data_IF_103200597235
#
_entry.id   IF_103200597235
#
_cell.length_a   1.000
_cell.length_b   1.000
_cell.length_c   1.000
_cell.angle_alpha   90.00
_cell.angle_beta   90.00
_cell.angle_gamma   90.00
#
_symmetry.space_group_name_H-M   'P 1'
#
loop_
_entity.id
_entity.type
_entity.pdbx_description
1 polymer ?
#
# COMPACT_ATOMS: atom_id res chain seq x y z
N UNK A 1 0.40 -1.06 45.49
CA UNK A 1 0.85 -1.99 44.31
C UNK A 1 -0.47 -1.95 43.49
N UNK A 2 -0.57 -1.77 42.07
CA UNK A 2 -1.73 -2.23 41.53
C UNK A 2 -1.53 -3.67 40.32
N UNK A 3 -2.52 -4.23 41.01
CA UNK A 3 -2.59 -6.10 40.44
C UNK A 3 -3.64 -5.91 39.39
N UNK A 4 -2.74 -6.69 38.16
CA UNK A 4 -3.87 -7.41 36.71
C UNK A 4 -4.75 -8.12 37.76
N UNK A 5 -5.83 -8.41 36.84
CA UNK A 5 -7.12 -9.42 37.30
C UNK A 5 -6.55 -10.77 37.50
N UNK A 6 -5.28 -10.80 36.54
CA UNK A 6 -4.20 -11.85 36.48
C UNK A 6 -3.17 -12.25 37.51
N UNK A 7 -3.11 -11.70 38.21
CA UNK A 7 -2.51 -11.84 39.78
C UNK A 7 -0.78 -11.23 39.21
N UNK A 8 -0.63 -10.60 37.97
CA UNK A 8 0.75 -10.28 38.09
C UNK A 8 0.84 -8.71 38.42
N UNK A 9 2.04 -8.28 39.14
CA UNK A 9 1.94 -6.90 39.86
C UNK A 9 2.42 -6.06 38.08
N UNK A 10 1.97 -4.62 38.11
CA UNK A 10 1.96 -3.86 37.50
C UNK A 10 3.29 -3.40 37.71
N UNK A 11 4.36 -3.13 36.88
CA UNK A 11 5.41 -2.77 37.38
C UNK A 11 5.82 -1.12 36.72
N UNK A 12 6.45 -0.39 36.79
CA UNK A 12 6.84 0.89 36.85
C UNK A 12 7.58 0.51 35.17
N UNK A 13 8.01 -0.67 34.79
CA UNK A 13 9.13 -0.97 33.77
C UNK A 13 8.01 -1.84 32.67
N UNK A 14 7.09 -2.02 33.11
CA UNK A 14 5.78 -2.45 32.50
C UNK A 14 5.29 -1.14 31.30
N UNK A 15 4.81 0.09 32.46
CA UNK A 15 4.25 0.66 31.87
C UNK A 15 5.10 1.38 30.79
N UNK A 16 6.29 1.88 31.14
CA UNK A 16 7.30 1.85 30.23
C UNK A 16 7.60 1.67 28.65
N UNK A 17 7.82 0.10 29.37
CA UNK A 17 7.79 -1.05 27.91
C UNK A 17 6.57 -0.62 27.34
N UNK A 18 5.28 -0.22 27.62
CA UNK A 18 4.21 -0.20 26.51
C UNK A 18 3.97 1.22 26.00
N UNK A 19 4.71 2.15 26.84
CA UNK A 19 4.66 3.31 26.06
C UNK A 19 5.82 3.58 24.62
N UNK A 20 6.95 2.66 25.17
CA UNK A 20 7.95 2.53 23.69
C UNK A 20 7.52 1.18 22.79
N UNK A 21 6.74 0.18 22.98
CA UNK A 21 5.98 -0.44 21.96
C UNK A 21 4.82 0.51 21.31
N UNK A 22 4.24 1.46 21.81
CA UNK A 22 3.03 1.87 20.98
C UNK A 22 4.01 3.03 20.48
N UNK A 23 5.11 3.48 20.71
CA UNK A 23 6.08 4.11 19.82
C UNK A 23 6.55 3.61 18.66
N UNK A 24 6.77 2.41 18.43
CA UNK A 24 7.43 1.70 17.70
C UNK A 24 5.71 1.49 16.61
N UNK A 25 5.05 1.12 17.14
CA UNK A 25 3.50 0.66 16.47
C UNK A 25 3.25 2.09 15.64
N UNK A 26 2.74 3.31 16.15
CA UNK A 26 2.74 4.28 15.43
C UNK A 26 4.05 4.64 14.28
N UNK A 27 5.15 4.89 14.81
CA UNK A 27 6.18 4.63 13.88
C UNK A 27 5.94 3.81 12.19
N UNK A 28 5.86 2.90 12.85
CA UNK A 28 5.33 1.56 11.49
C UNK A 28 4.15 2.19 10.68
N UNK A 29 3.27 2.23 11.37
CA UNK A 29 1.67 3.15 10.82
C UNK A 29 2.18 3.89 9.79
N UNK A 30 3.08 5.05 10.27
CA UNK A 30 3.43 6.31 9.20
C UNK A 30 3.99 6.08 8.43
N UNK A 31 5.29 4.77 8.52
CA UNK A 31 5.84 4.22 7.00
C UNK A 31 5.30 3.63 6.33
N UNK A 32 4.57 3.13 6.83
CA UNK A 32 3.24 1.92 5.43
C UNK A 32 2.13 3.53 5.11
N UNK A 33 2.16 4.49 5.44
CA UNK A 33 1.19 5.15 5.34
C UNK A 33 1.88 6.18 4.19
N UNK A 34 2.53 6.12 4.27
CA UNK A 34 4.07 7.21 3.78
C UNK A 34 4.14 6.34 2.23
N UNK A 35 4.68 4.97 2.16
CA UNK A 35 5.07 3.79 1.25
C UNK A 35 3.59 4.03 0.24
N UNK A 36 2.29 4.15 1.10
CA UNK A 36 1.43 3.76 -0.02
C UNK A 36 0.81 5.26 -0.74
N UNK A 37 1.39 6.54 -0.14
CA UNK A 37 0.80 7.50 -1.33
C UNK A 37 2.05 7.82 -1.56
N UNK A 38 3.46 7.07 -1.61
CA UNK A 38 4.62 7.29 -2.82
C UNK A 38 4.96 6.04 -3.59
N UNK A 39 3.67 4.95 -3.31
CA UNK A 39 3.89 4.47 -4.43
C UNK A 39 2.72 4.22 -5.33
N UNK A 40 2.37 4.57 -5.99
CA UNK A 40 1.01 4.78 -7.23
C UNK A 40 1.62 3.64 -8.13
N UNK A 41 0.30 2.95 -8.09
CA UNK A 41 -0.14 1.79 -9.04
C UNK A 41 0.73 1.71 -10.25
N UNK A 42 0.63 3.11 -11.04
CA UNK A 42 1.64 2.90 -11.95
C UNK A 42 3.45 2.76 -11.81
N UNK A 43 3.67 3.15 -10.79
CA UNK A 43 5.36 3.36 -10.47
C UNK A 43 5.59 1.64 -10.29
N UNK A 44 4.52 0.62 -9.32
CA UNK A 44 4.94 -0.88 -9.65
C UNK A 44 4.91 -1.11 -10.69
N UNK A 45 4.38 -0.89 -11.32
CA UNK A 45 3.76 -1.31 -12.90
C UNK A 45 5.45 -0.95 -14.07
N UNK A 46 5.64 0.20 -13.35
CA UNK A 46 6.67 0.48 -14.27
C UNK A 46 8.16 0.02 -14.20
N UNK A 47 8.52 -0.29 -12.34
CA UNK A 47 9.39 -1.39 -12.12
C UNK A 47 9.48 -2.67 -12.55
N UNK A 48 8.62 -3.28 -12.49
CA UNK A 48 7.62 -4.83 -12.95
C UNK A 48 7.89 -5.18 -14.45
N UNK A 49 7.68 -3.57 -15.41
CA UNK A 49 8.08 -4.12 -16.92
C UNK A 49 8.75 -3.74 -17.48
N UNK A 50 9.87 -3.73 -16.49
CA UNK A 50 11.41 -3.78 -17.30
C UNK A 50 11.98 -5.30 -16.65
N UNK A 51 11.81 -5.70 -15.46
CA UNK A 51 12.41 -6.98 -15.25
C UNK A 51 11.43 -8.23 -15.51
N UNK A 52 9.87 -7.93 -15.70
CA UNK A 52 8.91 -9.37 -15.90
C UNK A 52 8.03 -8.59 -17.21
N UNK A 53 8.22 -8.15 -18.14
CA UNK A 53 7.45 -7.90 -19.34
C UNK A 53 6.07 -8.10 -19.26
N UNK A 54 5.89 -9.51 -19.40
CA UNK A 54 4.42 -10.08 -19.65
C UNK A 54 3.68 -10.27 -17.81
N UNK A 55 4.02 -10.35 -16.85
CA UNK A 55 3.46 -10.34 -15.56
C UNK A 55 3.23 -8.39 -15.54
N UNK A 56 4.14 -7.34 -15.80
CA UNK A 56 3.60 -6.65 -15.58
C UNK A 56 2.28 -5.69 -16.62
N UNK A 57 2.22 -6.60 -18.13
CA UNK A 57 0.97 -6.11 -19.09
C UNK A 57 -0.23 -7.05 -18.24
N UNK A 58 -0.17 -8.35 -17.44
CA UNK A 58 -1.42 -8.48 -17.00
C UNK A 58 -1.74 -8.24 -16.14
N UNK A 59 -0.76 -7.51 -15.00
CA UNK A 59 -1.02 -6.36 -14.19
C UNK A 59 -1.84 -5.21 -14.79
N UNK A 60 -1.12 -4.62 -15.70
CA UNK A 60 -1.63 -3.39 -16.13
C UNK A 60 -3.24 -3.47 -16.90
N UNK A 61 -3.42 -4.45 -17.34
CA UNK A 61 -4.40 -5.00 -17.90
C UNK A 61 -5.69 -5.05 -16.33
N UNK A 62 -5.38 -6.10 -15.67
CA UNK A 62 -6.21 -5.97 -14.53
C UNK A 62 -6.35 -5.19 -13.85
N UNK A 63 -5.49 -3.97 -13.63
CA UNK A 63 -5.46 -2.74 -12.49
C UNK A 63 -6.12 -1.70 -13.26
N UNK A 64 -6.22 -1.50 -14.90
CA UNK A 64 -7.13 -0.77 -15.51
C UNK A 64 -8.77 -1.33 -15.69
N UNK A 65 -8.59 -2.48 -15.27
CA UNK A 65 -10.22 -3.15 -15.31
C UNK A 65 -10.56 -3.15 -14.35
N UNK A 66 -10.47 -3.49 -13.08
CA UNK A 66 -10.96 -2.83 -11.58
C UNK A 66 -11.54 -1.48 -11.63
N UNK A 67 -10.95 -0.33 -12.10
CA UNK A 67 -12.65 0.76 -11.83
C UNK A 67 -13.21 0.65 -12.83
N UNK A 68 -12.83 0.21 -14.10
CA UNK A 68 -14.12 0.31 -15.30
C UNK A 68 -15.17 -0.83 -15.04
N UNK A 69 -14.92 -2.18 -14.06
CA UNK A 69 -15.51 -2.90 -13.37
C UNK A 69 -16.40 -2.37 -12.38
N UNK A 70 -16.05 -1.55 -11.55
CA UNK A 70 -16.84 -0.67 -10.48
C UNK A 70 -17.59 0.25 -11.32
N UNK A 71 -16.94 1.10 -12.19
CA UNK A 71 -18.33 2.14 -13.12
C UNK A 71 -19.36 1.60 -13.68
N UNK A 72 -19.04 0.23 -14.39
CA UNK A 72 -19.92 -0.47 -14.47
C UNK A 72 -20.86 -1.19 -13.92
N UNK A 73 -20.48 -1.59 -12.68
CA UNK A 73 -21.23 -2.30 -11.51
C UNK A 73 -22.10 -0.92 -10.89
N UNK A 74 -21.57 0.23 -11.04
CA UNK A 74 -22.68 1.38 -10.68
C UNK A 74 -23.85 1.89 -11.47
N UNK A 75 -23.15 2.07 -12.65
CA UNK A 75 -24.62 2.37 -13.33
C UNK A 75 -25.49 0.65 -13.85
N UNK A 76 -25.08 -0.13 -13.27
CA UNK A 76 -25.91 -1.36 -13.40
C UNK A 76 -26.81 -1.08 -12.42
N UNK A 77 -26.42 -1.04 -11.37
CA UNK A 77 -26.89 -0.93 -10.01
C UNK A 77 -28.06 -0.07 -10.09
N UNK A 78 -28.10 1.52 -10.66
CA UNK A 78 -28.59 2.66 -10.79
C UNK A 78 -29.31 2.52 -11.92
N UNK A 79 -29.55 2.12 -13.04
CA UNK A 79 -30.52 1.46 -13.79
C UNK A 79 -31.44 0.41 -13.43
N UNK A 80 -31.34 -0.82 -12.18
CA UNK A 80 -31.55 -1.35 -12.32
C UNK A 80 -32.56 -1.23 -10.82
N UNK A 81 -32.40 -0.69 -10.18
CA UNK A 81 -32.95 0.64 -9.42
C UNK A 81 -34.56 1.61 -9.93
N UNK A 82 -33.49 2.08 -11.17
CA UNK A 82 -34.56 3.11 -11.78
C UNK A 82 -35.75 1.87 -12.44
N UNK A 83 -35.16 0.65 -12.61
CA UNK A 83 -36.53 -0.11 -13.58
C UNK A 83 -37.04 -0.97 -12.29
N UNK A 84 -36.53 -1.45 -11.19
CA UNK A 84 -37.38 -2.05 -10.35
C UNK A 84 -38.34 -1.34 -8.96
N UNK A 85 -37.81 -0.11 -9.43
CA UNK A 85 -38.19 0.98 -8.17
C UNK A 85 -37.38 0.96 -7.16
N UNK A 86 -37.26 1.60 -5.94
CA UNK A 86 -36.81 1.34 -4.49
C UNK A 86 -37.52 0.43 -4.15
N UNK A 87 -37.18 -0.45 -3.79
CA UNK A 87 -37.84 -1.70 -3.25
C UNK A 87 -37.78 -1.38 -1.73
N UNK A 88 -38.95 -0.69 -1.29
CA UNK A 88 -39.02 -0.22 0.33
C UNK A 88 -39.16 -1.20 1.09
N UNK A 89 -37.60 -1.46 1.61
CA UNK A 89 -37.31 -2.43 2.89
C UNK A 89 -38.54 -2.41 4.15
N UNK A 90 -39.72 -3.17 4.08
CA UNK A 90 -40.32 -3.61 4.60
C UNK A 90 -39.63 -3.72 6.21
N UNK A 91 -39.44 -3.41 7.12
CA UNK A 91 -38.72 -3.56 8.39
C UNK A 91 -40.20 -4.47 9.10
N UNK A 92 -40.27 -5.46 8.66
CA UNK A 92 -41.02 -6.09 9.54
C UNK A 92 -40.08 -6.79 10.75
N UNK A 93 -41.04 -6.56 12.09
CA UNK A 93 -40.14 -6.82 13.10
C UNK A 93 -40.39 -8.12 13.28
N UNK A 94 -40.95 -9.15 12.15
CA UNK A 94 -40.93 -10.83 12.65
C UNK A 94 -39.26 -11.18 11.24
N UNK A 95 -38.64 -12.21 12.59
CA UNK A 95 -37.08 -13.09 12.09
C UNK A 95 -37.56 -13.38 10.55
N UNK A 96 -38.95 -13.91 9.73
CA UNK A 96 -39.12 -14.49 8.64
C UNK A 96 -39.42 -13.42 7.51
N UNK A 97 -39.23 -12.02 8.02
CA UNK A 97 -39.40 -10.93 7.11
C UNK A 97 -38.11 -10.68 7.01
N UNK A 98 -37.23 -10.43 7.88
CA UNK A 98 -35.73 -10.36 8.13
C UNK A 98 -34.92 -11.23 6.75
N UNK A 99 -35.16 -12.57 7.14
CA UNK A 99 -34.42 -13.78 5.92
C UNK A 99 -35.02 -13.51 4.64
N UNK A 100 -36.50 -12.95 4.23
CA UNK A 100 -36.87 -13.08 2.98
C UNK A 100 -35.95 -11.69 2.38
N UNK A 101 -35.87 -10.55 3.13
CA UNK A 101 -35.28 -9.48 2.94
C UNK A 101 -34.08 -9.79 2.26
N UNK A 102 -33.56 -10.27 2.97
CA UNK A 102 -31.83 -10.91 2.95
C UNK A 102 -31.89 -11.59 1.36
N UNK A 103 -33.14 -12.72 1.61
CA UNK A 103 -32.71 -13.25 0.11
C UNK A 103 -33.19 -12.58 -1.03
N UNK A 104 -33.84 -11.58 -0.94
CA UNK A 104 -34.29 -10.88 -1.88
C UNK A 104 -33.01 -9.69 -2.30
N UNK A 105 -32.30 -8.86 -1.41
CA UNK A 105 -30.95 -8.30 -1.41
C UNK A 105 -30.20 -9.36 -2.62
N UNK A 106 -29.77 -10.73 -2.08
CA UNK A 106 -29.32 -11.56 -2.37
C UNK A 106 -28.97 -11.72 -3.86
N UNK A 107 -30.44 -12.06 -4.00
CA UNK A 107 -30.48 -12.42 -5.37
C UNK A 107 -30.63 -11.11 -6.72
N UNK A 108 -30.88 -9.56 -6.10
CA UNK A 108 -30.45 -8.98 -6.39
C UNK A 108 -29.15 -8.51 -7.04
N UNK A 109 -28.12 -8.61 -6.07
CA UNK A 109 -26.56 -8.43 -6.08
C UNK A 109 -26.13 -9.81 -7.13
N UNK A 110 -26.59 -10.80 -6.42
CA UNK A 110 -26.19 -12.14 -8.06
C UNK A 110 -26.60 -12.24 -9.23
N UNK A 111 -27.82 -11.48 -9.65
CA UNK A 111 -28.39 -10.31 -11.06
C UNK A 111 -27.15 -9.36 -11.47
N UNK A 112 -26.95 -8.63 -10.49
CA UNK A 112 -26.20 -7.66 -11.10
C UNK A 112 -24.90 -7.90 -11.30
N UNK A 113 -24.38 -9.04 -10.09
CA UNK A 113 -23.12 -9.83 -10.47
C UNK A 113 -22.91 -10.38 -12.11
N UNK A 114 -23.89 -11.19 -12.09
CA UNK A 114 -24.11 -11.86 -13.69
C UNK A 114 -24.35 -11.20 -14.62
N UNK A 115 -24.49 -9.54 -14.76
CA UNK A 115 -24.20 -8.53 -15.90
C UNK A 115 -22.96 -8.10 -15.80
N UNK A 116 -22.74 -7.92 -14.69
CA UNK A 116 -21.31 -7.37 -14.36
C UNK A 116 -20.25 -8.71 -15.24
N UNK A 117 -20.46 -9.56 -14.84
CA UNK A 117 -19.47 -11.04 -15.17
C UNK A 117 -19.56 -11.22 -16.72
N UNK A 118 -20.65 -10.66 -17.56
CA UNK A 118 -21.41 -11.08 -19.04
C UNK A 118 -20.76 -9.72 -19.75
N UNK A 119 -20.07 -8.60 -19.40
CA UNK A 119 -20.03 -7.54 -19.44
C UNK A 119 -18.31 -7.48 -19.54
N UNK A 120 -17.97 -7.79 -18.61
CA UNK A 120 -16.36 -8.65 -18.65
C UNK A 120 -15.39 -9.28 -19.32
N UNK A 121 -16.60 -10.72 -19.40
CA UNK A 121 -16.19 -11.32 -21.12
C UNK A 121 -16.04 -10.96 -21.74
N UNK A 122 -17.28 -10.45 -22.20
CA UNK A 122 -17.09 -9.28 -23.48
C UNK A 122 -15.96 -8.37 -23.84
N UNK A 123 -15.97 -7.40 -23.26
CA UNK A 123 -14.90 -6.52 -22.75
C UNK A 123 -13.45 -7.20 -23.03
N UNK A 124 -13.24 -8.12 -22.44
CA UNK A 124 -12.17 -9.29 -22.18
C UNK A 124 -11.80 -9.53 -24.03
N UNK A 125 -12.94 -10.58 -24.48
CA UNK A 125 -12.55 -10.77 -25.80
C UNK A 125 -12.06 -9.22 -26.85
N UNK A 126 -13.07 -8.37 -26.28
CA UNK A 126 -12.89 -7.01 -27.68
C UNK A 126 -11.44 -6.69 -27.71
N UNK A 127 -10.87 -6.68 -26.18
CA UNK A 127 -9.74 -6.02 -25.78
C UNK A 127 -8.84 -7.13 -26.53
N UNK A 128 -8.81 -8.92 -26.37
CA UNK A 128 -7.96 -9.29 -26.73
C UNK A 128 -7.88 -9.19 -28.61
N UNK A 129 -8.45 -9.49 -29.14
CA UNK A 129 -9.03 -9.13 -30.33
C UNK A 129 -8.47 -7.59 -30.85
N UNK A 130 -8.56 -6.35 -30.54
CA UNK A 130 -7.68 -5.45 -30.59
C UNK A 130 -6.36 -5.88 -30.54
N UNK A 131 -5.89 -6.56 -29.14
CA UNK A 131 -4.54 -6.64 -29.69
C UNK A 131 -3.86 -7.20 -29.94
N UNK A 132 -4.58 -8.41 -30.49
CA UNK A 132 -4.69 -9.06 -31.93
C UNK A 132 -3.96 -8.34 -33.10
N UNK A 133 -5.00 -7.34 -33.77
CA UNK A 133 -4.98 -6.73 -34.89
C UNK A 133 -4.03 -5.44 -34.91
N UNK A 134 -3.39 -5.30 -33.47
CA UNK A 134 -2.38 -4.26 -33.41
C UNK A 134 -0.98 -5.19 -33.39
N UNK A 135 -1.06 -6.39 -33.52
CA UNK A 135 0.03 -6.98 -33.99
C UNK A 135 0.87 -7.81 -32.25
N UNK A 136 -0.16 -8.19 -31.44
CA UNK A 136 0.43 -8.06 -29.88
C UNK A 136 0.90 -9.69 -30.50
N UNK A 137 2.12 -10.45 -29.90
CA UNK A 137 2.91 -11.51 -30.19
C UNK A 137 3.35 -11.68 -31.56
N UNK A 138 3.43 -10.94 -32.42
CA UNK A 138 4.08 -10.97 -33.95
C UNK A 138 5.54 -10.40 -33.45
N UNK A 139 6.04 -10.16 -32.89
CA UNK A 139 7.60 -9.77 -32.66
C UNK A 139 7.99 -9.02 -31.50
N UNK A 140 8.98 -8.89 -31.36
CA UNK A 140 10.14 -8.55 -30.49
C UNK A 140 9.86 -7.58 -29.58
N UNK A 141 9.52 -7.08 -28.39
CA UNK A 141 8.60 -6.39 -27.37
C UNK A 141 9.77 -4.91 -27.33
N UNK A 142 8.98 -4.30 -27.04
CA UNK A 142 10.19 -2.56 -26.78
C UNK A 142 9.03 -2.30 -25.64
N UNK A 143 9.52 -1.75 -24.45
CA UNK A 143 9.02 -1.51 -23.33
C UNK A 143 9.40 -0.03 -23.53
N UNK A 144 7.98 0.87 -22.97
CA UNK A 144 8.21 2.27 -22.94
C UNK A 144 7.75 2.55 -21.41
N UNK A 145 8.80 3.45 -21.14
CA UNK A 145 8.88 3.55 -19.62
C UNK A 145 8.99 4.78 -19.51
N UNK A 146 8.65 5.77 -18.79
CA UNK A 146 9.31 7.06 -18.34
C UNK A 146 9.95 7.53 -17.41
N UNK A 147 10.15 6.25 -16.16
CA UNK A 147 11.33 6.16 -15.17
C UNK A 147 12.34 5.80 -16.12
N UNK A 148 13.80 6.55 -15.76
CA UNK A 148 14.76 6.11 -16.22
C UNK A 148 15.35 6.60 -14.81
N UNK A 149 16.35 5.06 -14.18
CA UNK A 149 17.23 5.33 -13.47
C UNK A 149 18.57 6.17 -13.77
N UNK A 150 18.52 7.11 -12.80
CA UNK A 150 19.46 8.16 -12.85
C UNK A 150 20.52 7.52 -12.12
N UNK A 151 22.22 7.94 -12.43
CA UNK A 151 23.46 7.78 -11.76
C UNK A 151 23.33 7.95 -10.07
N UNK A 152 22.38 9.32 -10.07
CA UNK A 152 22.18 10.14 -8.73
C UNK A 152 21.43 9.28 -7.69
N UNK A 153 20.67 8.30 -8.22
CA UNK A 153 19.15 7.40 -7.95
C UNK A 153 20.04 5.80 -7.51
N UNK A 154 21.27 5.65 -8.15
CA UNK A 154 22.19 4.53 -7.68
C UNK A 154 22.88 5.04 -6.42
N UNK A 155 23.80 6.38 -6.69
CA UNK A 155 24.35 6.74 -5.85
C UNK A 155 23.55 6.88 -4.25
N UNK A 156 22.36 7.49 -4.12
CA UNK A 156 21.20 7.53 -3.15
C UNK A 156 21.04 5.75 -2.60
N UNK A 157 20.76 5.44 -3.26
CA UNK A 157 20.30 3.92 -3.10
C UNK A 157 21.66 2.89 -2.45
N UNK A 158 22.83 3.21 -2.74
CA UNK A 158 24.21 2.68 -2.47
C UNK A 158 24.08 3.21 -0.78
N UNK A 159 24.00 4.66 -0.78
CA UNK A 159 23.92 5.28 0.64
C UNK A 159 23.38 5.05 1.94
N UNK A 160 21.84 4.50 0.79
CA UNK A 160 20.97 4.04 2.43
C UNK A 160 20.66 2.55 2.44
N UNK A 161 21.38 2.00 1.43
CA UNK A 161 21.98 -0.08 1.84
C UNK A 161 23.07 0.39 2.76
N UNK A 162 24.14 0.75 2.44
CA UNK A 162 25.87 0.72 3.38
C UNK A 162 25.09 1.24 4.85
N UNK A 163 24.47 2.37 5.32
CA UNK A 163 23.72 2.49 6.56
C UNK A 163 22.86 1.85 6.73
N UNK A 164 22.17 1.02 6.41
CA UNK A 164 21.52 0.38 6.62
C UNK A 164 21.75 -1.38 6.90
N UNK A 165 22.57 -1.60 6.81
CA UNK A 165 23.83 -2.55 6.67
C UNK A 165 24.52 -2.16 8.33
N UNK A 166 25.16 -0.73 8.00
CA UNK A 166 25.82 -0.50 9.48
C UNK A 166 24.67 -0.75 10.74
N UNK A 167 23.35 -0.38 10.16
CA UNK A 167 22.58 -0.45 11.99
C UNK A 167 22.38 -1.99 12.03
N UNK A 168 22.00 -2.98 11.28
CA UNK A 168 22.03 -4.31 11.61
C UNK A 168 22.98 -4.84 11.91
N UNK A 169 24.47 -4.64 11.28
CA UNK A 169 26.06 -5.09 11.89
C UNK A 169 25.64 -4.76 13.17
N UNK A 170 25.11 -3.22 13.81
CA UNK A 170 25.64 -2.74 15.23
C UNK A 170 24.44 -3.66 16.11
N UNK A 171 23.32 -3.91 15.49
CA UNK A 171 22.71 -4.49 16.51
C UNK A 171 22.53 -6.13 16.62
N UNK A 172 23.40 -6.92 15.55
CA UNK A 172 23.81 -7.84 15.47
C UNK A 172 25.33 -8.05 16.86
N UNK A 173 26.29 -7.29 16.91
CA UNK A 173 26.88 -7.20 17.80
C UNK A 173 26.54 -6.68 19.13
N UNK A 174 25.40 -6.83 19.34
CA UNK A 174 24.00 -6.50 21.03
C UNK A 174 24.51 -5.08 21.27
N UNK A 175 24.61 -4.26 20.44
CA UNK A 175 25.57 -2.51 20.48
C UNK A 175 24.34 -1.94 21.13
N UNK A 176 22.87 -1.72 20.20
CA UNK A 176 22.22 -1.37 20.69
C UNK A 176 20.75 -2.43 21.12
N UNK A 177 20.77 -2.45 22.61
CA UNK A 177 19.79 -3.67 22.85
C UNK A 177 19.34 -2.42 24.59
N UNK A 178 18.43 -2.24 24.33
CA UNK A 178 17.79 -1.93 25.87
C UNK A 178 16.54 -2.62 26.52
N UNK A 179 17.22 -3.41 27.30
CA UNK A 179 16.92 -4.39 28.29
C UNK A 179 15.97 -3.43 29.04
N UNK A 180 14.58 -4.12 28.88
CA UNK A 180 13.18 -3.69 29.78
C UNK A 180 13.12 -4.39 30.92
N UNK A 181 13.04 -5.38 30.85
CA UNK A 181 13.23 -5.88 32.29
C UNK A 181 14.02 -7.57 32.28
N UNK A 182 14.38 -7.52 33.59
CA UNK A 182 14.33 -7.02 34.76
C UNK A 182 14.88 -5.64 35.60
N UNK A 183 15.54 -5.19 34.80
CA UNK A 183 16.48 -3.67 35.15
C UNK A 183 16.76 -3.11 34.09
N UNK A 184 16.49 -1.80 33.54
CA UNK A 184 16.39 -0.84 32.60
C UNK A 184 18.08 -0.55 31.88
N UNK A 185 18.63 -1.54 31.58
CA UNK A 185 20.11 -1.54 31.07
C UNK A 185 20.47 -0.96 29.91
N UNK A 186 20.70 0.21 29.05
CA UNK A 186 20.76 0.80 28.31
C UNK A 186 22.28 0.39 27.77
N UNK A 187 22.46 -0.20 27.21
CA UNK A 187 23.84 -0.63 26.03
C UNK A 187 24.37 0.89 25.17
N UNK A 188 24.49 1.52 25.70
CA UNK A 188 24.72 3.32 24.70
C UNK A 188 26.13 3.05 23.87
N UNK A 189 25.78 3.28 22.79
CA UNK A 189 26.76 3.75 22.10
C UNK A 189 26.16 4.43 20.54
N UNK A 190 26.95 6.08 21.08
CA UNK A 190 26.51 7.18 20.67
C UNK A 190 26.56 6.79 19.04
N UNK A 191 27.66 6.06 18.33
CA UNK A 191 28.02 5.88 16.84
C UNK A 191 26.91 5.58 16.33
N UNK A 192 26.37 4.33 17.07
CA UNK A 192 25.38 3.67 16.35
C UNK A 192 24.30 4.42 16.14
N UNK A 193 23.91 5.15 16.70
CA UNK A 193 22.88 6.07 17.14
C UNK A 193 22.78 7.21 16.25
N UNK A 194 24.05 7.86 16.16
CA UNK A 194 23.91 9.03 14.73
C UNK A 194 24.12 7.97 13.28
N UNK A 195 24.61 6.70 13.32
CA UNK A 195 24.14 6.05 11.85
C UNK A 195 23.25 5.99 11.91
N UNK A 196 22.08 5.68 12.41
CA UNK A 196 20.74 5.55 12.19
C UNK A 196 20.03 6.81 12.46
N UNK A 197 20.23 7.69 13.03
CA UNK A 197 19.68 9.44 12.52
C UNK A 197 19.61 9.93 11.44
N UNK A 198 21.39 9.31 10.82
CA UNK A 198 21.84 9.89 9.31
C UNK A 198 20.80 9.24 8.59
N UNK A 199 21.04 7.79 8.63
CA UNK A 199 20.10 7.14 7.83
C UNK A 199 18.39 7.14 7.83
N UNK A 200 17.71 7.97 8.78
CA UNK A 200 16.40 8.41 9.07
C UNK A 200 16.45 9.91 8.36
N UNK A 201 17.04 10.75 8.62
CA UNK A 201 17.26 12.10 7.54
C UNK A 201 17.71 11.81 6.49
N UNK A 202 18.03 11.00 5.65
CA UNK A 202 18.63 11.15 4.18
C UNK A 202 17.12 11.12 3.44
N UNK A 203 15.80 10.72 3.32
CA UNK A 203 14.68 11.25 2.71
C UNK A 203 14.32 12.65 3.28
N UNK A 204 14.38 13.44 4.51
CA UNK A 204 14.27 14.44 5.02
C UNK A 204 14.90 15.87 3.90
N UNK A 205 16.31 15.06 4.28
CA UNK A 205 17.83 15.71 3.42
C UNK A 205 17.64 16.08 2.09
N UNK A 206 16.59 14.91 1.19
CA UNK A 206 16.67 15.12 -0.28
C UNK A 206 15.45 16.11 -0.19
N UNK A 207 14.42 16.20 0.27
CA UNK A 207 13.20 16.88 0.00
C UNK A 207 13.78 18.02 0.06
N UNK A 208 14.61 18.64 1.27
CA UNK A 208 14.83 19.96 1.65
C UNK A 208 15.72 20.54 0.36
N UNK A 209 16.91 19.37 -0.30
CA UNK A 209 17.44 20.23 -0.97
C UNK A 209 16.82 19.87 -2.42
N UNK A 210 15.85 19.45 -3.05
CA UNK A 210 14.94 19.15 -4.08
C UNK A 210 13.89 20.70 -3.59
N UNK A 211 13.51 20.88 -3.11
CA UNK A 211 12.73 22.26 -2.56
C UNK A 211 13.32 23.52 -2.73
N UNK A 212 14.58 23.81 -2.30
CA UNK A 212 15.56 24.79 -2.23
C UNK A 212 16.06 24.87 -3.84
N UNK A 213 16.49 23.97 -4.33
CA UNK A 213 16.93 23.74 -5.67
C UNK A 213 15.31 24.45 -6.54
N UNK A 214 13.84 24.00 -6.58
CA UNK A 214 13.30 24.68 -6.82
C UNK A 214 12.53 25.64 -7.01
N UNK A 215 12.89 26.39 -5.20
CA UNK A 215 12.87 27.47 -4.98
C UNK A 215 13.88 28.44 -5.89
N UNK A 216 15.15 27.97 -6.08
CA UNK A 216 16.20 28.94 -7.10
C UNK A 216 15.78 28.71 -8.27
N UNK A 217 15.37 27.92 -9.02
CA UNK A 217 15.36 27.92 -10.36
C UNK A 217 13.93 29.32 -10.66
N UNK A 218 13.17 28.73 -9.64
CA UNK A 218 11.44 30.23 -9.68
C UNK A 218 12.08 31.39 -9.51
N UNK A 219 13.12 31.95 -8.76
CA UNK A 219 13.22 32.81 -8.45
C UNK A 219 14.54 33.39 -9.87
N UNK A 220 14.67 32.55 -10.75
CA UNK A 220 15.49 33.01 -11.76
C UNK A 220 14.91 33.15 -13.21
N UNK A 221 13.59 33.16 -13.18
CA UNK A 221 12.76 33.39 -13.78
C UNK A 221 12.49 35.21 -13.72
#
# INVERSE_FOLDING_TARGET
MFYLFTGNPVTLESIVYGVATAGIICAMIMWFGSFNIIITTDKILAVLGKTMPVIATLLTMILRFIPKMTEHGKDTLEANQALNGVKRQDEGKTIKAKIKNLKDKFKEEAKIFSIITTWSLENSVDTADSMRARGYGTGKRTSYNNYRFTVRDGIILLWSIVLTIATIVALHNEIIITYYYPTIRIKNDVMAYVIFGLLCLTPVLINIWETLRWNRLKSKI
#
